data_IF_659025851947
#
_entry.id   IF_659025851947
#
_cell.length_a   1.000
_cell.length_b   1.000
_cell.length_c   1.000
_cell.angle_alpha   90.00
_cell.angle_beta   90.00
_cell.angle_gamma   90.00
#
_symmetry.space_group_name_H-M   'P 1'
#
loop_
_entity.id
_entity.type
_entity.pdbx_description
1 polymer ?
#
# COMPACT_ATOMS: atom_id res chain seq x y z
N UNK A 1 -10.78 -13.45 -12.53
CA UNK A 1 -11.55 -12.33 -12.54
C UNK A 1 -10.62 -11.73 -11.29
N UNK A 2 -9.61 -10.52 -12.04
CA UNK A 2 -8.74 -9.86 -11.31
C UNK A 2 -9.25 -8.73 -10.00
N UNK A 3 -8.63 -9.39 -8.79
CA UNK A 3 -9.18 -8.60 -7.45
C UNK A 3 -7.33 -7.72 -7.40
N UNK A 4 -8.27 -6.68 -6.48
CA UNK A 4 -7.17 -5.80 -6.02
C UNK A 4 -7.03 -5.69 -4.50
N UNK A 5 -5.95 -5.65 -3.43
CA UNK A 5 -6.40 -5.37 -1.96
C UNK A 5 -5.51 -4.27 -2.07
N UNK A 6 -6.25 -3.12 -1.11
CA UNK A 6 -5.93 -2.12 -0.50
C UNK A 6 -4.56 -1.81 0.16
N UNK A 7 -3.72 -1.12 -0.33
CA UNK A 7 -2.69 -0.33 1.06
C UNK A 7 -2.83 1.39 0.78
N UNK A 8 -2.56 1.54 2.29
CA UNK A 8 -3.11 3.23 2.18
C UNK A 8 -1.18 3.63 2.77
N UNK A 9 -1.23 4.64 2.83
CA UNK A 9 0.10 4.96 3.06
C UNK A 9 -0.59 6.62 3.66
N UNK A 10 -0.04 7.26 4.85
CA UNK A 10 -0.47 8.24 5.42
C UNK A 10 0.41 9.22 5.29
N UNK A 11 0.36 10.23 5.20
CA UNK A 11 1.31 11.07 5.31
C UNK A 11 0.81 12.48 6.27
N UNK A 12 0.96 12.22 7.30
CA UNK A 12 0.41 13.35 8.57
C UNK A 12 1.61 14.74 8.44
N UNK A 13 2.38 14.59 8.81
CA UNK A 13 3.37 16.22 7.95
C UNK A 13 2.34 16.68 6.41
N UNK A 14 1.87 16.16 5.94
CA UNK A 14 1.17 16.79 4.58
C UNK A 14 -0.40 17.03 4.71
N UNK A 15 -0.95 15.95 5.40
CA UNK A 15 -2.64 16.26 6.27
C UNK A 15 -2.67 14.92 4.65
N UNK A 16 -2.09 14.77 3.96
CA UNK A 16 -2.56 13.49 2.69
C UNK A 16 -2.51 12.24 3.40
N UNK A 17 -3.69 11.74 2.19
CA UNK A 17 -3.43 10.11 2.25
C UNK A 17 -3.36 9.90 1.10
N UNK A 18 -2.79 8.56 0.77
CA UNK A 18 -2.88 7.83 -0.46
C UNK A 18 -3.44 6.33 -0.63
N UNK A 19 -4.19 5.84 -1.24
CA UNK A 19 -4.73 4.60 -1.47
C UNK A 19 -4.08 4.01 -2.68
N UNK A 20 -3.34 2.71 -2.68
CA UNK A 20 -3.04 1.81 -3.65
C UNK A 20 -3.63 0.75 -4.15
N UNK A 21 -3.53 0.08 -5.23
CA UNK A 21 -5.03 -1.12 -4.92
C UNK A 21 -4.09 -1.77 -5.86
N UNK A 22 -3.57 -3.19 -4.89
CA UNK A 22 -2.30 -3.63 -5.29
C UNK A 22 -3.00 -5.10 -5.93
N UNK A 23 -2.37 -5.06 -7.07
CA UNK A 23 -2.94 -6.39 -8.15
C UNK A 23 -2.75 -8.15 -7.28
N UNK A 24 -3.87 -8.77 -6.80
CA UNK A 24 -3.70 -9.83 -6.13
C UNK A 24 -3.37 -11.27 -7.12
N UNK A 25 -3.89 -11.54 -8.49
CA UNK A 25 -3.78 -12.46 -8.75
C UNK A 25 -2.39 -12.42 -9.21
N UNK A 26 -1.73 -13.77 -8.73
CA UNK A 26 -0.33 -14.03 -9.02
C UNK A 26 0.47 -13.26 -8.00
N UNK A 27 0.13 -12.39 -6.85
CA UNK A 27 0.82 -11.94 -6.02
C UNK A 27 0.99 -12.50 -4.48
N UNK A 28 -0.18 -13.55 -4.06
CA UNK A 28 -0.58 -13.72 -2.66
C UNK A 28 0.58 -14.06 -2.08
N UNK A 29 1.50 -14.60 -2.28
CA UNK A 29 3.12 -14.53 -1.39
C UNK A 29 3.45 -13.31 -1.46
N UNK A 30 3.61 -12.50 -2.15
CA UNK A 30 4.44 -11.59 -2.59
C UNK A 30 3.79 -10.16 -1.48
N UNK A 31 2.46 -10.32 -1.35
CA UNK A 31 1.21 -9.63 -0.38
C UNK A 31 1.61 -10.07 0.79
N UNK A 32 1.98 -11.35 1.22
CA UNK A 32 2.73 -11.95 2.89
C UNK A 32 3.44 -11.57 3.12
N UNK A 33 4.52 -11.67 2.08
CA UNK A 33 5.60 -10.35 2.30
C UNK A 33 5.60 -9.55 2.83
N UNK A 34 5.03 -8.45 1.94
CA UNK A 34 5.08 -7.42 2.00
C UNK A 34 4.13 -6.97 3.53
N UNK A 35 3.13 -7.64 3.77
CA UNK A 35 2.61 -7.72 4.93
C UNK A 35 3.28 -7.87 6.45
N UNK A 36 4.50 -8.89 6.42
CA UNK A 36 4.94 -9.48 7.49
C UNK A 36 6.21 -8.06 7.13
N UNK A 37 6.47 -7.44 6.22
CA UNK A 37 7.69 -6.44 6.02
C UNK A 37 6.96 -5.47 6.89
N UNK A 38 5.59 -4.79 6.69
CA UNK A 38 5.00 -3.44 7.57
C UNK A 38 5.08 -3.76 8.95
N UNK A 39 4.82 -5.51 9.36
CA UNK A 39 4.25 -5.61 10.64
C UNK A 39 6.06 -5.07 11.08
N UNK A 40 7.18 -5.62 10.70
CA UNK A 40 8.51 -5.86 11.33
C UNK A 40 8.65 -4.21 10.85
N UNK A 41 8.34 -3.06 10.60
CA UNK A 41 8.29 -1.76 9.89
C UNK A 41 7.45 -1.00 11.09
N UNK A 42 6.78 -1.50 11.88
CA UNK A 42 5.55 -0.76 12.55
C UNK A 42 6.67 -0.78 13.90
N UNK A 43 6.62 0.70 14.67
CA UNK A 43 7.30 0.75 15.72
C UNK A 43 6.54 0.66 17.34
N UNK A 44 5.28 0.44 16.61
CA UNK A 44 4.55 0.17 17.88
C UNK A 44 4.67 -1.80 18.20
N UNK A 45 5.25 -2.48 17.10
CA UNK A 45 5.04 -3.92 17.50
C UNK A 45 5.78 -4.36 18.67
N UNK A 46 6.94 -2.93 19.05
CA UNK A 46 7.85 -3.73 19.57
C UNK A 46 7.80 -3.04 21.17
N UNK A 47 7.18 -2.04 21.78
CA UNK A 47 6.49 -1.81 23.10
C UNK A 47 4.93 -1.41 22.97
N UNK A 48 4.74 -1.56 23.79
CA UNK A 48 3.45 -0.98 24.30
C UNK A 48 3.15 0.43 25.13
N UNK A 49 3.85 0.83 24.20
CA UNK A 49 3.78 2.63 25.11
C UNK A 49 2.93 3.27 24.32
N UNK A 50 1.44 3.58 25.00
CA UNK A 50 0.48 4.90 24.92
C UNK A 50 0.90 6.28 23.77
N UNK A 51 2.37 6.06 23.39
CA UNK A 51 2.79 7.21 22.66
C UNK A 51 3.15 6.46 21.35
N UNK A 52 2.86 5.41 20.97
CA UNK A 52 3.59 5.04 19.52
C UNK A 52 2.71 6.01 18.04
N UNK A 53 3.58 6.45 18.18
CA UNK A 53 2.53 6.59 16.22
C UNK A 53 2.49 5.56 15.24
N UNK A 54 1.18 5.58 15.07
CA UNK A 54 0.80 4.09 14.18
C UNK A 54 1.28 3.60 12.97
N UNK A 55 2.36 2.96 12.31
CA UNK A 55 2.83 2.97 11.14
C UNK A 55 2.11 3.66 9.84
N UNK A 56 2.69 4.76 9.43
CA UNK A 56 2.36 5.57 8.04
C UNK A 56 1.77 4.39 7.22
N UNK A 57 1.95 3.11 7.38
CA UNK A 57 2.09 2.23 5.97
C UNK A 57 0.94 1.06 6.41
N UNK A 58 -0.07 0.94 5.63
CA UNK A 58 -1.46 -0.29 6.15
C UNK A 58 -1.77 -1.00 4.64
N UNK A 59 -1.54 -2.11 5.09
CA UNK A 59 -1.61 -3.30 3.93
C UNK A 59 -3.73 -3.60 4.80
N UNK A 60 -4.86 -3.51 4.12
CA UNK A 60 -5.56 -3.27 4.29
C UNK A 60 -6.01 -5.15 4.09
N UNK A 61 -7.20 -5.74 4.78
CA UNK A 61 -7.95 -6.92 4.07
C UNK A 61 -9.21 -6.50 3.35
N UNK A 62 -9.24 -5.51 2.86
CA UNK A 62 -10.25 -4.73 1.33
C UNK A 62 -9.86 -5.16 0.70
N UNK A 63 -10.92 -6.06 -0.27
CA UNK A 63 -9.94 -6.41 -1.80
C UNK A 63 -11.45 -6.08 -2.59
N UNK A 64 -11.20 -5.39 -3.66
CA UNK A 64 -12.09 -5.15 -4.72
C UNK A 64 -12.07 -5.72 -6.02
N UNK A 65 -13.00 -5.76 -7.21
CA UNK A 65 -12.51 -6.18 -7.92
C UNK A 65 -12.34 -5.33 -8.77
N UNK A 66 -11.62 -5.61 -10.16
CA UNK A 66 -11.30 -4.54 -11.11
C UNK A 66 -12.04 -3.67 -11.41
N UNK A 67 -13.41 -3.84 -12.05
CA UNK A 67 -14.28 -2.71 -12.14
C UNK A 67 -14.37 -1.94 -11.26
N UNK A 68 -14.53 -2.14 -9.51
CA UNK A 68 -15.00 -1.08 -8.91
C UNK A 68 -13.13 -0.25 -8.72
N UNK A 69 -12.42 -1.11 -8.46
CA UNK A 69 -11.30 -0.21 -8.68
C UNK A 69 -11.11 0.89 -9.55
N UNK A 70 -11.90 0.57 -11.04
CA UNK A 70 -11.71 1.54 -12.02
C UNK A 70 -12.01 2.68 -11.72
N UNK A 71 -13.02 2.73 -11.33
CA UNK A 71 -14.46 3.53 -10.91
C UNK A 71 -14.04 4.58 -9.46
N UNK A 72 -13.27 3.92 -8.38
CA UNK A 72 -12.65 4.15 -7.47
C UNK A 72 -11.47 5.53 -8.19
N UNK A 73 -10.81 5.01 -9.04
CA UNK A 73 -9.82 6.14 -9.64
C UNK A 73 -10.31 6.38 -10.55
N UNK A 74 -11.57 6.38 -11.56
CA UNK A 74 -11.96 7.22 -11.95
C UNK A 74 -12.50 9.10 -11.29
N UNK A 75 -12.71 8.33 -10.34
CA UNK A 75 -13.55 9.20 -9.22
C UNK A 75 -12.53 9.88 -8.24
N UNK A 76 -11.28 9.79 -8.40
CA UNK A 76 -10.37 9.71 -7.17
C UNK A 76 -9.39 11.78 -7.61
N UNK A 77 -9.69 12.24 -6.52
CA UNK A 77 -9.16 13.55 -6.02
C UNK A 77 -7.67 13.65 -6.54
N UNK A 78 -7.53 14.70 -7.67
CA UNK A 78 -6.19 14.78 -8.08
C UNK A 78 -5.58 15.96 -7.63
N UNK A 79 -4.43 15.68 -7.16
CA UNK A 79 -3.35 16.64 -6.53
C UNK A 79 -2.21 16.40 -7.04
N UNK A 80 -0.91 16.49 -5.40
CA UNK A 80 0.37 16.08 -5.96
C UNK A 80 0.50 14.26 -6.26
N UNK A 81 -0.52 13.44 -5.39
CA UNK A 81 -1.09 12.22 -6.23
C UNK A 81 -2.20 12.37 -6.09
N UNK A 82 -2.66 11.07 -6.90
CA UNK A 82 -4.05 10.59 -7.00
C UNK A 82 -4.63 9.90 -5.35
N UNK A 83 -6.10 10.30 -5.02
CA UNK A 83 -6.33 9.78 -3.76
C UNK A 83 -6.38 8.27 -3.88
N UNK A 84 -6.83 7.78 -4.83
CA UNK A 84 -6.95 5.80 -5.13
C UNK A 84 -6.10 6.15 -6.61
N UNK A 85 -5.11 4.83 -6.79
CA UNK A 85 -3.56 4.81 -7.84
C UNK A 85 -4.55 3.17 -7.98
N UNK A 86 -4.80 2.33 -8.84
CA UNK A 86 -4.62 1.26 -9.51
C UNK A 86 -2.78 0.78 -9.82
N UNK A 87 -2.41 -0.50 -9.18
CA UNK A 87 -1.40 -1.23 -9.26
C UNK A 87 -1.61 -2.27 -9.57
N UNK A 88 -1.52 -2.26 -11.23
CA UNK A 88 -1.33 -3.65 -11.88
C UNK A 88 -0.03 -4.21 -11.54
N UNK A 89 0.11 -5.90 -12.07
CA UNK A 89 1.37 -6.47 -12.81
C UNK A 89 2.03 -7.41 -12.07
N UNK A 90 2.84 -7.55 -11.36
CA UNK A 90 3.60 -8.38 -10.90
C UNK A 90 4.31 -7.48 -9.49
N UNK A 91 4.10 -8.24 -8.41
CA UNK A 91 5.12 -7.45 -7.30
C UNK A 91 6.43 -7.97 -7.24
N UNK A 92 7.36 -7.18 -6.93
CA UNK A 92 8.73 -8.12 -6.56
C UNK A 92 9.23 -7.21 -5.54
N UNK A 93 9.48 -8.03 -4.52
CA UNK A 93 9.76 -7.39 -2.69
C UNK A 93 11.30 -7.57 -3.19
N UNK A 94 12.36 -6.73 -3.01
CA UNK A 94 13.72 -7.18 -2.76
C UNK A 94 14.16 -6.91 -1.39
N UNK A 95 15.02 -7.64 -1.08
CA UNK A 95 14.95 -8.38 0.35
C UNK A 95 16.04 -6.76 1.08
N UNK A 96 16.33 -5.99 0.35
CA UNK A 96 16.43 -4.40 0.96
C UNK A 96 15.45 -3.42 1.02
N UNK A 97 14.04 -3.99 0.87
CA UNK A 97 13.12 -2.98 1.03
C UNK A 97 13.19 -2.09 2.06
N UNK A 98 12.99 -1.08 2.61
CA UNK A 98 13.28 -0.41 3.84
C UNK A 98 11.66 0.58 3.56
N UNK A 99 11.54 1.43 4.90
CA UNK A 99 10.22 2.21 5.25
C UNK A 99 10.35 3.65 3.87
N UNK A 100 11.93 4.12 3.65
CA UNK A 100 12.14 4.97 2.44
C UNK A 100 11.61 4.55 1.20
N UNK A 101 11.75 3.41 1.11
CA UNK A 101 11.54 2.67 -0.44
C UNK A 101 10.01 2.58 -0.45
N UNK A 102 9.40 2.32 0.07
CA UNK A 102 7.58 2.52 0.43
C UNK A 102 7.11 4.38 -0.16
N UNK A 103 7.45 5.05 1.04
CA UNK A 103 7.25 6.41 0.54
C UNK A 103 6.87 7.34 -0.38
N UNK A 104 5.95 7.99 -0.32
CA UNK A 104 5.39 8.84 -1.47
C UNK A 104 4.99 8.19 -2.58
N UNK A 105 4.43 7.17 -2.57
CA UNK A 105 4.19 6.23 -3.62
C UNK A 105 4.96 5.08 -3.92
N UNK A 106 6.35 4.91 -3.40
CA UNK A 106 7.31 3.90 -4.16
C UNK A 106 6.56 2.53 -4.17
N UNK A 107 5.39 2.03 -3.50
CA UNK A 107 5.31 0.73 -3.76
C UNK A 107 4.40 0.33 -5.09
N UNK A 108 4.12 1.25 -5.84
CA UNK A 108 4.34 1.71 -7.20
C UNK A 108 5.40 0.69 -8.32
N UNK A 109 6.45 1.07 -7.63
CA UNK A 109 8.09 0.95 -8.27
C UNK A 109 8.19 -0.42 -8.15
N UNK A 110 6.98 -0.98 -7.14
CA UNK A 110 7.93 -2.69 -6.58
C UNK A 110 6.97 -3.78 -7.73
N UNK A 111 6.59 -3.04 -8.34
CA UNK A 111 5.01 -3.40 -9.38
C UNK A 111 5.45 -3.47 -10.56
N UNK A 112 6.04 -5.03 -11.49
CA UNK A 112 6.34 -4.87 -12.81
C UNK A 112 5.65 -5.41 -13.40
N UNK A 113 5.46 -4.78 -14.89
CA UNK A 113 4.18 -5.37 -16.04
C UNK A 113 4.38 -6.15 -16.56
#
# INVERSE_FOLDING_TARGET
>A
MTVFRRYVEENDWEGETWTFWLQVDGNEAGLDRLASLLADLDPSSQYDTEDSEESPYTLADEVEPEHVVDKLVEYSDTGYMASHTKVPGRLVLPEATVAETLHKGGIKDLFVA
#
